data_IF_787653463879
#
_entry.id   IF_787653463879
#
_cell.length_a   1.000
_cell.length_b   1.000
_cell.length_c   1.000
_cell.angle_alpha   90.00
_cell.angle_beta   90.00
_cell.angle_gamma   90.00
#
_symmetry.space_group_name_H-M   'P 1'
#
loop_
_entity.id
_entity.type
_entity.pdbx_description
1 polymer ?
#
# COMPACT_ATOMS: atom_id res chain seq x y z
N UNK A 1 17.66 -37.52 5.73
CA UNK A 1 18.15 -36.48 6.23
C UNK A 1 16.25 -36.09 6.48
N UNK A 2 16.02 -35.77 7.76
CA UNK A 2 14.49 -35.46 7.56
C UNK A 2 14.40 -33.49 7.69
N UNK A 3 13.67 -33.63 6.70
CA UNK A 3 13.26 -31.99 6.43
C UNK A 3 11.88 -31.63 6.96
N UNK A 4 12.64 -29.99 7.71
CA UNK A 4 11.12 -29.92 8.55
C UNK A 4 9.95 -29.35 7.90
N UNK A 5 9.20 -29.53 8.50
CA UNK A 5 7.52 -29.19 7.78
C UNK A 5 7.92 -27.93 7.35
N UNK A 6 7.05 -27.32 6.35
CA UNK A 6 6.88 -25.99 6.02
C UNK A 6 6.31 -24.93 7.49
N UNK A 7 6.40 -24.13 8.13
CA UNK A 7 5.76 -23.22 9.17
C UNK A 7 5.23 -23.17 8.65
N UNK A 8 3.23 -23.65 9.33
CA UNK A 8 2.41 -23.34 9.55
C UNK A 8 2.19 -21.88 9.62
N UNK A 9 2.10 -20.85 8.57
CA UNK A 9 1.21 -19.18 9.05
C UNK A 9 -0.03 -19.99 9.54
N UNK A 10 -0.26 -19.27 10.60
CA UNK A 10 -1.52 -18.98 11.36
C UNK A 10 -2.36 -18.29 10.23
N UNK A 11 -3.24 -19.64 10.02
CA UNK A 11 -4.97 -18.58 8.90
C UNK A 11 -5.45 -17.89 10.30
N UNK A 12 -5.75 -16.80 9.02
CA UNK A 12 -6.88 -15.61 10.43
C UNK A 12 -8.44 -16.33 9.57
N UNK A 13 -8.78 -16.80 10.94
CA UNK A 13 -10.34 -16.88 10.37
C UNK A 13 -10.78 -15.25 10.20
N UNK A 14 -11.94 -15.47 9.48
CA UNK A 14 -13.24 -14.45 9.24
C UNK A 14 -13.07 -13.80 10.51
N UNK A 15 -13.63 -14.54 11.55
CA UNK A 15 -13.72 -13.92 12.96
C UNK A 15 -12.93 -13.05 13.44
N UNK A 16 -11.57 -13.37 13.39
CA UNK A 16 -10.43 -12.77 13.99
C UNK A 16 -10.26 -11.52 13.26
N UNK A 17 -10.60 -11.66 11.87
CA UNK A 17 -10.81 -10.55 11.19
C UNK A 17 -11.40 -9.07 11.45
N UNK A 18 -13.20 -9.49 11.75
CA UNK A 18 -14.06 -8.77 12.08
C UNK A 18 -14.11 -8.67 13.46
N UNK A 19 -13.35 -8.88 14.43
CA UNK A 19 -13.06 -8.58 15.77
C UNK A 19 -11.91 -7.80 15.59
N UNK A 20 -11.01 -7.50 15.13
CA UNK A 20 -9.79 -6.84 14.14
C UNK A 20 -10.03 -5.58 14.28
N UNK A 21 -11.18 -5.71 13.04
CA UNK A 21 -11.82 -4.22 12.80
C UNK A 21 -12.50 -3.90 13.60
N UNK A 22 -13.28 -4.72 14.39
CA UNK A 22 -13.74 -3.85 15.28
C UNK A 22 -13.40 -2.91 16.23
N UNK A 23 -12.02 -3.56 16.98
CA UNK A 23 -11.21 -3.03 17.73
C UNK A 23 -10.16 -1.73 17.21
N UNK A 24 -10.47 -1.90 15.59
CA UNK A 24 -9.65 -0.71 15.02
C UNK A 24 -10.48 0.80 14.79
N UNK A 25 -11.91 0.21 14.85
CA UNK A 25 -12.68 1.19 14.73
C UNK A 25 -13.06 1.87 15.75
N UNK A 26 -12.77 1.24 17.26
CA UNK A 26 -12.98 1.62 18.69
C UNK A 26 -12.17 2.37 19.06
N UNK A 27 -11.00 2.64 18.50
CA UNK A 27 -9.93 3.72 19.13
C UNK A 27 -10.12 4.80 18.97
N UNK A 28 -10.86 5.21 17.34
CA UNK A 28 -10.90 6.57 16.90
C UNK A 28 -12.08 6.97 17.27
N UNK A 29 -13.14 5.92 17.97
CA UNK A 29 -14.66 6.35 18.28
C UNK A 29 -15.22 6.30 16.83
N UNK A 30 -15.13 5.69 16.16
CA UNK A 30 -15.55 5.52 14.83
C UNK A 30 -17.07 4.25 15.28
N UNK A 31 -18.14 4.43 15.42
CA UNK A 31 -19.13 3.52 15.53
C UNK A 31 -19.66 3.36 13.84
N UNK A 32 -19.30 1.63 13.76
CA UNK A 32 -20.18 0.28 12.22
C UNK A 32 -21.69 1.36 12.58
N UNK A 33 -22.42 1.79 12.08
CA UNK A 33 -24.00 1.72 11.86
C UNK A 33 -24.32 0.52 11.82
N UNK A 34 -25.00 -0.09 12.40
CA UNK A 34 -25.55 -1.55 11.84
C UNK A 34 -27.01 -0.92 10.83
N UNK A 35 -26.48 -1.34 9.48
CA UNK A 35 -27.31 -1.15 8.73
C UNK A 35 -27.12 -0.64 6.81
N UNK A 36 -25.38 -1.00 6.87
CA UNK A 36 -25.77 -0.85 5.92
C UNK A 36 -25.17 -1.97 4.85
N UNK A 37 -26.27 -2.10 4.11
CA UNK A 37 -26.45 -3.16 3.08
C UNK A 37 -25.02 -3.79 2.55
N UNK A 38 -24.56 -4.85 3.03
CA UNK A 38 -23.57 -5.66 2.73
C UNK A 38 -23.54 -6.63 1.92
N UNK A 39 -24.95 -6.97 0.84
CA UNK A 39 -25.18 -7.60 0.05
C UNK A 39 -24.70 -6.97 -1.39
N UNK A 40 -24.22 -5.72 -0.90
CA UNK A 40 -23.42 -5.05 -2.21
C UNK A 40 -22.26 -5.29 -2.13
N UNK A 41 -21.35 -6.22 -2.18
CA UNK A 41 -19.70 -6.71 -2.25
C UNK A 41 -19.52 -5.94 -3.63
N UNK A 42 -18.71 -5.20 -3.68
CA UNK A 42 -18.46 -4.57 -4.41
C UNK A 42 -17.50 -5.41 -5.62
N UNK A 43 -18.47 -5.86 -6.68
CA UNK A 43 -17.81 -6.21 -7.70
C UNK A 43 -16.80 -7.43 -7.77
N UNK A 44 -16.83 -8.05 -7.29
CA UNK A 44 -15.78 -9.40 -7.51
C UNK A 44 -16.37 -9.89 -8.95
N UNK A 45 -16.49 -8.71 -10.01
CA UNK A 45 -16.33 -9.84 -11.23
C UNK A 45 -15.11 -10.28 -11.64
N UNK A 46 -14.89 -11.10 -10.88
CA UNK A 46 -14.62 -12.60 -11.29
C UNK A 46 -15.42 -12.95 -12.52
N UNK A 47 -15.15 -12.78 -13.47
CA UNK A 47 -15.80 -13.89 -14.60
C UNK A 47 -17.05 -15.09 -13.71
N UNK A 48 -18.64 -14.88 -13.98
CA UNK A 48 -18.97 -16.23 -14.22
C UNK A 48 -18.62 -17.30 -15.49
N UNK A 49 -17.51 -17.84 -15.40
CA UNK A 49 -17.10 -18.43 -16.10
C UNK A 49 -18.16 -19.32 -16.32
N UNK A 50 -18.42 -20.21 -17.38
CA UNK A 50 -19.20 -21.19 -17.95
C UNK A 50 -18.67 -22.01 -16.75
N UNK A 51 -19.64 -23.30 -16.02
CA UNK A 51 -18.90 -24.37 -15.94
C UNK A 51 -18.14 -25.27 -17.02
N UNK A 52 -16.78 -24.94 -16.96
CA UNK A 52 -15.86 -25.56 -18.35
C UNK A 52 -14.85 -25.13 -18.78
N UNK A 53 -14.94 -23.54 -18.50
CA UNK A 53 -13.35 -22.98 -18.96
C UNK A 53 -12.38 -23.04 -18.23
N UNK A 54 -11.61 -23.20 -18.68
CA UNK A 54 -10.53 -23.38 -17.39
C UNK A 54 -9.78 -21.52 -17.35
N UNK A 55 -10.11 -21.13 -16.30
CA UNK A 55 -9.49 -19.86 -15.26
C UNK A 55 -7.86 -20.05 -16.02
N UNK A 56 -8.20 -18.11 -16.70
CA UNK A 56 -6.82 -18.38 -17.11
C UNK A 56 -6.12 -17.02 -16.30
N UNK A 57 -5.19 -18.28 -15.86
CA UNK A 57 -4.78 -17.79 -14.18
C UNK A 57 -3.29 -16.53 -14.53
N UNK A 58 -3.19 -16.37 -15.58
CA UNK A 58 -2.15 -15.25 -16.25
C UNK A 58 -2.83 -14.18 -15.91
N UNK A 59 -3.84 -13.36 -16.47
CA UNK A 59 -4.59 -12.41 -16.38
C UNK A 59 -4.70 -11.94 -14.53
N UNK A 60 -4.94 -12.63 -14.03
CA UNK A 60 -5.22 -12.33 -12.24
C UNK A 60 -3.89 -12.09 -11.85
N UNK A 61 -2.79 -13.35 -12.26
CA UNK A 61 -1.44 -13.21 -11.56
C UNK A 61 -0.70 -11.67 -11.92
N UNK A 62 -0.96 -11.43 -13.32
CA UNK A 62 -0.12 -10.02 -13.76
C UNK A 62 -0.94 -8.73 -13.05
N UNK A 63 -2.25 -8.95 -12.91
CA UNK A 63 -3.20 -7.48 -12.48
C UNK A 63 -2.35 -7.61 -10.93
N UNK A 64 -2.41 -9.15 -10.16
CA UNK A 64 -1.75 -8.34 -8.52
C UNK A 64 -0.20 -8.46 -8.87
N UNK A 65 0.26 -8.53 -9.72
CA UNK A 65 1.93 -7.97 -9.67
C UNK A 65 2.06 -6.54 -10.13
N UNK A 66 0.75 -6.10 -11.07
CA UNK A 66 0.76 -5.25 -11.13
C UNK A 66 0.57 -3.91 -9.57
N UNK A 67 -0.58 -4.33 -9.03
CA UNK A 67 -0.79 -3.53 -7.92
C UNK A 67 0.51 -4.11 -6.73
N UNK A 68 0.83 -5.08 -6.43
CA UNK A 68 2.30 -5.06 -6.23
C UNK A 68 3.31 -3.73 -5.88
N UNK A 69 3.17 -3.55 -7.17
CA UNK A 69 4.94 -2.92 -8.00
C UNK A 69 3.94 -1.07 -7.83
N UNK A 70 2.98 -1.07 -7.89
CA UNK A 70 2.01 0.71 -7.31
C UNK A 70 2.12 0.43 -6.40
N UNK A 71 1.93 -0.28 -5.54
CA UNK A 71 2.02 -0.67 -3.78
C UNK A 71 3.24 -0.58 -3.54
N UNK A 72 4.68 -0.71 -3.78
CA UNK A 72 6.05 -0.75 -3.92
C UNK A 72 6.36 0.55 -3.77
N UNK A 73 5.83 1.27 -5.08
CA UNK A 73 6.20 2.59 -5.48
C UNK A 73 5.63 3.73 -4.43
N UNK A 74 4.38 3.67 -4.35
CA UNK A 74 3.40 4.26 -3.17
C UNK A 74 4.10 4.70 -1.92
N UNK A 75 4.20 3.02 -1.56
CA UNK A 75 4.50 2.96 -0.12
C UNK A 75 6.22 3.58 0.25
N UNK A 76 7.20 3.13 -1.01
CA UNK A 76 8.70 3.79 -0.61
C UNK A 76 8.71 5.38 -1.01
N UNK A 77 7.77 6.17 -1.94
CA UNK A 77 7.41 7.47 -1.51
C UNK A 77 7.18 8.06 -0.16
N UNK A 78 5.96 7.25 0.44
CA UNK A 78 5.04 7.90 1.23
C UNK A 78 5.92 7.16 2.89
N UNK A 79 6.85 6.48 2.88
CA UNK A 79 7.92 5.91 3.78
C UNK A 79 8.83 7.44 4.45
N UNK A 80 8.80 8.25 3.49
CA UNK A 80 10.04 9.38 3.66
C UNK A 80 9.56 9.98 4.58
N UNK A 81 8.13 10.82 4.52
CA UNK A 81 7.04 11.18 5.51
C UNK A 81 6.18 10.79 6.87
N UNK A 82 6.05 9.14 6.51
CA UNK A 82 5.79 8.06 7.40
C UNK A 82 7.17 7.87 8.43
N UNK A 83 7.74 7.94 8.41
CA UNK A 83 8.79 7.90 8.95
C UNK A 83 9.00 8.99 10.09
N UNK A 84 8.58 10.56 10.00
CA UNK A 84 8.56 11.38 10.63
C UNK A 84 7.60 11.76 11.53
N UNK A 85 7.01 10.63 10.95
CA UNK A 85 4.86 10.44 11.75
C UNK A 85 5.25 9.64 12.69
N UNK A 86 5.66 8.75 12.64
CA UNK A 86 5.73 7.33 13.36
C UNK A 86 7.47 6.67 12.92
N UNK A 87 8.07 7.14 14.08
CA UNK A 87 10.13 6.96 13.70
C UNK A 87 9.90 5.66 14.40
N UNK A 88 9.31 5.23 15.28
CA UNK A 88 9.81 3.38 16.02
C UNK A 88 8.73 2.68 15.17
N UNK A 89 8.19 2.52 14.32
CA UNK A 89 8.16 1.43 13.64
C UNK A 89 8.79 0.51 12.99
N UNK A 90 8.72 -0.97 13.62
CA UNK A 90 9.92 -1.99 13.47
C UNK A 90 9.67 -1.44 11.80
N UNK A 91 9.20 -2.00 11.11
CA UNK A 91 9.07 -2.02 9.56
C UNK A 91 10.29 -0.92 9.00
N UNK A 92 10.68 0.52 9.09
CA UNK A 92 11.94 1.11 9.41
C UNK A 92 13.23 0.09 9.66
N UNK A 93 13.50 -0.30 10.56
CA UNK A 93 14.90 -0.92 10.82
C UNK A 93 15.22 -1.73 9.29
N UNK A 94 14.48 -2.31 8.38
CA UNK A 94 14.51 -2.79 7.73
C UNK A 94 15.95 -2.13 6.61
N UNK A 95 16.33 -3.21 6.18
CA UNK A 95 18.35 -2.95 5.15
C UNK A 95 17.77 -1.64 4.26
N UNK A 96 16.18 -2.04 3.38
CA UNK A 96 15.84 -0.98 2.37
C UNK A 96 15.94 0.12 2.91
N UNK A 97 15.71 0.78 4.18
CA UNK A 97 15.47 1.87 4.44
C UNK A 97 17.12 2.89 4.95
N UNK A 98 17.90 1.72 4.85
CA UNK A 98 19.30 2.40 5.34
C UNK A 98 20.05 2.58 4.00
N UNK A 99 19.74 1.65 3.50
CA UNK A 99 20.47 1.78 2.36
C UNK A 99 20.55 3.23 1.45
N UNK A 100 22.11 3.34 0.84
CA UNK A 100 22.47 4.44 0.60
C UNK A 100 21.24 5.57 -0.82
N UNK A 101 20.76 4.95 -1.48
CA UNK A 101 20.02 4.79 -2.64
C UNK A 101 18.43 5.24 -2.05
N UNK A 102 18.19 4.70 -0.94
CA UNK A 102 17.17 5.06 -0.54
C UNK A 102 17.01 6.62 0.10
N UNK A 103 18.88 6.54 1.05
CA UNK A 103 18.85 8.29 1.66
C UNK A 103 19.08 8.68 0.75
N UNK A 104 19.52 8.78 -0.44
CA UNK A 104 19.60 9.57 -1.48
C UNK A 104 18.25 10.35 -2.20
N UNK A 105 17.31 9.03 -1.98
CA UNK A 105 15.80 9.81 -2.81
C UNK A 105 14.86 10.24 -2.11
N UNK A 106 15.90 10.22 -0.38
CA UNK A 106 14.92 10.56 0.69
C UNK A 106 15.24 12.42 0.68
N UNK A 107 16.19 12.20 0.46
CA UNK A 107 16.73 13.95 0.68
C UNK A 107 15.95 14.62 -0.53
N UNK A 108 16.14 14.38 -1.88
CA UNK A 108 16.09 14.26 -2.90
C UNK A 108 14.71 15.19 -2.96
N UNK A 109 13.48 14.03 -2.48
CA UNK A 109 12.16 14.14 -1.83
C UNK A 109 12.12 15.53 -0.72
N UNK A 110 12.36 15.44 0.42
CA UNK A 110 12.71 16.33 1.26
C UNK A 110 12.73 17.73 0.37
N UNK A 111 13.78 17.88 -0.59
CA UNK A 111 14.17 19.38 -1.37
C UNK A 111 13.08 19.75 -2.02
N UNK A 112 12.34 18.93 -3.03
CA UNK A 112 11.07 19.57 -3.86
C UNK A 112 10.09 19.90 -2.56
N UNK A 113 9.55 19.29 -1.46
CA UNK A 113 8.83 20.19 -0.35
C UNK A 113 9.49 21.13 0.02
N UNK A 114 10.43 21.59 0.37
CA UNK A 114 11.02 22.68 1.10
C UNK A 114 11.13 24.07 -0.29
N UNK A 115 11.23 23.79 -1.47
CA UNK A 115 10.81 24.43 -2.36
C UNK A 115 9.05 25.21 -2.55
N UNK A 116 7.97 24.50 -2.22
CA UNK A 116 7.09 24.94 -2.30
C UNK A 116 6.47 26.17 -1.25
N UNK A 117 7.31 26.47 -0.17
CA UNK A 117 7.14 27.03 0.84
C UNK A 117 7.78 28.33 0.29
N UNK A 118 8.63 29.02 -0.58
CA UNK A 118 8.17 30.32 -1.14
C UNK A 118 7.43 31.17 -1.55
N UNK A 119 7.05 31.85 -0.79
CA UNK A 119 6.00 32.92 -0.81
C UNK A 119 5.43 33.73 -2.40
N UNK A 120 6.80 33.61 -2.97
CA UNK A 120 6.58 34.37 -4.23
C UNK A 120 5.84 33.99 -5.20
N UNK A 121 6.04 32.37 -5.42
CA UNK A 121 5.27 31.95 -6.77
C UNK A 121 3.84 30.89 -6.36
N UNK A 122 2.58 31.70 -6.26
CA UNK A 122 1.46 31.49 -6.71
C UNK A 122 1.60 30.84 -7.86
N UNK A 123 1.98 29.70 -8.20
CA UNK A 123 1.26 29.08 -9.40
C UNK A 123 1.51 27.02 -9.18
N UNK A 124 0.15 26.43 -8.77
CA UNK A 124 0.26 24.78 -8.05
C UNK A 124 1.22 24.66 -8.74
N UNK A 125 2.54 23.53 -8.74
CA UNK A 125 2.70 22.53 -9.34
C UNK A 125 2.45 21.62 -9.07
N UNK A 126 1.03 21.03 -8.19
CA UNK A 126 0.30 20.22 -7.95
C UNK A 126 0.02 19.09 -8.79
N UNK A 127 0.32 17.74 -8.51
CA UNK A 127 0.27 16.70 -9.57
C UNK A 127 1.01 16.46 -10.54
N UNK A 128 1.15 17.39 -11.70
CA UNK A 128 1.80 17.27 -12.79
C UNK A 128 3.36 17.39 -12.76
N UNK A 129 3.67 17.90 -12.06
CA UNK A 129 5.51 17.74 -11.93
C UNK A 129 5.52 16.26 -11.48
N UNK A 130 5.15 15.79 -10.21
CA UNK A 130 4.98 14.51 -9.50
C UNK A 130 4.89 13.41 -10.47
N UNK A 131 4.00 13.74 -11.49
CA UNK A 131 3.11 12.94 -12.29
C UNK A 131 4.42 12.02 -13.22
N UNK A 132 5.02 13.53 -14.01
CA UNK A 132 6.03 13.68 -14.44
C UNK A 132 7.67 12.54 -14.19
N UNK A 133 7.81 12.90 -12.85
CA UNK A 133 9.00 12.35 -12.66
C UNK A 133 8.43 11.06 -11.90
N UNK A 134 7.52 9.95 -11.83
CA UNK A 134 6.55 8.85 -11.09
C UNK A 134 7.19 8.28 -12.99
N UNK A 135 6.90 9.11 -14.02
CA UNK A 135 6.72 8.90 -15.28
C UNK A 135 8.03 7.88 -15.84
N UNK A 136 9.01 8.75 -15.59
CA UNK A 136 10.69 9.11 -16.22
C UNK A 136 11.70 8.74 -15.61
N UNK A 137 11.75 7.67 -14.67
CA UNK A 137 12.98 7.41 -13.82
C UNK A 137 14.48 7.07 -15.03
N UNK A 138 14.76 8.01 -15.14
CA UNK A 138 16.56 7.58 -16.11
C UNK A 138 17.22 6.83 -14.80
#
# INVERSE_FOLDING_TARGET
>A
MKTKPPRQAQEWTCSSHRESIGKALFFPGIRSNKNTHINCGSSAHMYELIPGDPIQPTLAENAFVQVIMMFRKTFIQDSVLMMDFHPCYPIWQHSTFSDPAYLSFKRDLLQIEAQDHDPATHTPPSMCAYALYISNPD
#
